data_IF_041757961607
#
_entry.id   IF_041757961607
#
_cell.length_a   1.000
_cell.length_b   1.000
_cell.length_c   1.000
_cell.angle_alpha   90.00
_cell.angle_beta   90.00
_cell.angle_gamma   90.00
#
_symmetry.space_group_name_H-M   'P 1'
#
loop_
_entity.id
_entity.type
_entity.pdbx_description
1 polymer ?
#
# COMPACT_ATOMS: atom_id res chain seq x y z
N UNK A 1 46.75 12.19 54.01
CA UNK A 1 45.11 13.25 52.96
C UNK A 1 45.65 13.48 52.13
N UNK A 2 44.91 12.65 50.60
CA UNK A 2 44.26 13.70 49.52
C UNK A 2 43.44 12.96 48.79
N UNK A 3 42.22 12.50 48.89
CA UNK A 3 40.94 11.94 48.39
C UNK A 3 40.67 13.05 46.75
N UNK A 4 40.29 12.25 45.79
CA UNK A 4 39.67 13.28 44.66
C UNK A 4 40.32 14.25 43.41
N UNK A 5 40.47 13.58 42.35
CA UNK A 5 40.08 14.54 41.15
C UNK A 5 39.60 12.87 40.21
N UNK A 6 38.62 12.34 40.35
CA UNK A 6 38.04 11.80 38.90
C UNK A 6 36.31 12.42 39.43
N UNK A 7 35.39 12.57 38.86
CA UNK A 7 34.56 13.30 38.17
C UNK A 7 34.04 14.44 37.89
N UNK A 8 34.01 14.26 36.71
CA UNK A 8 33.53 15.15 35.56
C UNK A 8 33.83 14.96 33.90
N UNK A 9 33.50 14.00 33.31
CA UNK A 9 33.62 13.98 32.18
C UNK A 9 32.41 12.55 31.10
N UNK A 10 31.05 12.77 31.71
CA UNK A 10 29.85 11.63 31.16
C UNK A 10 28.57 12.24 31.56
N UNK A 11 28.25 13.07 30.99
CA UNK A 11 26.87 13.67 30.82
C UNK A 11 26.89 14.43 29.83
N UNK A 12 27.29 13.91 28.76
CA UNK A 12 26.82 14.72 27.66
C UNK A 12 26.00 13.77 26.22
N UNK A 13 26.26 12.86 26.84
CA UNK A 13 25.51 11.83 25.51
C UNK A 13 23.93 11.92 25.16
N UNK A 14 22.87 11.91 26.07
CA UNK A 14 21.79 12.42 25.79
C UNK A 14 21.27 13.60 25.09
N UNK A 15 21.99 14.63 24.35
CA UNK A 15 21.43 15.44 23.95
C UNK A 15 21.66 14.83 22.20
N UNK A 16 22.28 14.11 22.14
CA UNK A 16 22.66 13.78 20.21
C UNK A 16 21.34 12.90 19.68
N UNK A 17 20.57 12.05 20.90
CA UNK A 17 19.58 11.22 20.44
C UNK A 17 18.85 12.53 20.23
N UNK A 18 18.41 13.36 21.50
CA UNK A 18 17.02 14.10 21.11
C UNK A 18 17.24 14.87 19.99
N UNK A 19 18.59 15.32 19.67
CA UNK A 19 18.10 16.28 18.39
C UNK A 19 18.24 15.26 16.90
N UNK A 20 18.62 14.18 16.46
CA UNK A 20 18.45 13.08 15.86
C UNK A 20 17.10 13.08 15.49
N UNK A 21 16.34 12.63 16.96
CA UNK A 21 14.68 12.26 16.41
C UNK A 21 14.15 14.25 15.83
N UNK A 22 13.99 15.07 16.83
CA UNK A 22 14.01 16.24 15.84
C UNK A 22 13.92 16.48 14.54
N UNK A 23 15.17 16.44 13.90
CA UNK A 23 15.62 16.72 12.72
C UNK A 23 14.71 15.38 11.55
N UNK A 24 15.09 14.00 11.79
CA UNK A 24 14.17 12.91 11.31
C UNK A 24 12.57 13.23 11.31
N UNK A 25 12.05 13.51 12.59
CA UNK A 25 10.74 13.97 12.46
C UNK A 25 9.88 15.10 11.67
N UNK A 26 11.09 16.20 11.18
CA UNK A 26 10.48 17.19 10.17
C UNK A 26 10.59 16.80 8.98
N UNK A 27 12.10 15.81 8.44
CA UNK A 27 11.65 15.34 7.50
C UNK A 27 10.63 14.60 7.20
N UNK A 28 10.34 13.53 7.98
CA UNK A 28 8.89 13.32 7.64
C UNK A 28 7.65 14.04 7.59
N UNK A 29 7.14 15.15 8.41
CA UNK A 29 6.04 15.99 7.93
C UNK A 29 6.48 16.52 6.93
N UNK A 30 7.45 16.94 6.12
CA UNK A 30 7.84 17.38 5.19
C UNK A 30 7.37 16.42 3.72
N UNK A 31 7.94 15.31 3.90
CA UNK A 31 7.90 13.68 2.98
C UNK A 31 6.15 13.99 2.93
N UNK A 32 5.52 13.72 4.40
CA UNK A 32 3.75 13.69 4.30
C UNK A 32 3.08 14.71 3.74
N UNK A 33 3.64 15.83 3.62
CA UNK A 33 3.18 17.17 3.10
C UNK A 33 3.77 17.21 1.44
N UNK A 34 4.53 16.75 1.33
CA UNK A 34 4.66 16.40 -0.69
C UNK A 34 3.66 15.32 -0.83
N UNK A 35 3.96 14.12 0.06
CA UNK A 35 2.99 12.95 -0.70
C UNK A 35 1.63 13.45 -0.71
N UNK A 36 1.18 14.06 0.17
CA UNK A 36 -0.40 15.07 -0.19
C UNK A 36 -0.96 16.24 -1.23
N UNK A 37 0.36 17.06 -1.28
CA UNK A 37 0.26 17.58 -3.02
C UNK A 37 0.65 16.69 -4.11
N UNK A 38 1.05 15.18 -3.55
CA UNK A 38 1.07 14.31 -4.81
C UNK A 38 2.48 14.66 -5.53
N UNK A 39 2.72 15.44 -4.69
CA UNK A 39 4.84 15.28 -5.69
C UNK A 39 5.30 14.30 -5.24
N UNK A 40 5.41 13.32 -5.75
CA UNK A 40 5.84 11.86 -5.04
C UNK A 40 7.65 11.81 -4.45
N UNK A 41 8.05 12.66 -6.05
CA UNK A 41 8.88 12.12 -5.74
C UNK A 41 10.11 13.31 -5.12
N UNK A 42 9.32 14.68 -4.62
CA UNK A 42 9.63 15.18 -3.63
C UNK A 42 9.66 14.52 -2.06
N UNK A 43 8.29 13.85 -2.22
CA UNK A 43 8.13 12.65 -0.87
C UNK A 43 9.08 11.73 -0.66
N UNK A 44 9.29 11.23 -1.68
CA UNK A 44 10.53 9.92 -1.53
C UNK A 44 11.90 10.67 -1.62
N UNK A 45 12.27 11.40 -1.83
CA UNK A 45 13.80 12.57 -1.90
C UNK A 45 13.75 12.87 0.39
N UNK A 46 12.49 13.76 0.73
CA UNK A 46 12.72 13.67 2.02
C UNK A 46 12.37 12.28 2.28
N UNK A 47 12.01 11.30 2.34
CA UNK A 47 12.00 9.92 3.35
C UNK A 47 13.43 9.72 3.57
N UNK A 48 14.06 9.25 1.73
CA UNK A 48 15.40 8.78 2.33
C UNK A 48 16.30 9.50 2.54
N UNK A 49 16.11 10.97 2.82
CA UNK A 49 16.69 11.90 3.92
C UNK A 49 16.61 11.47 5.62
N UNK A 50 15.03 10.86 5.90
CA UNK A 50 14.68 10.61 6.90
C UNK A 50 15.73 9.39 7.84
N UNK A 51 15.54 8.77 5.78
CA UNK A 51 16.06 7.05 6.47
C UNK A 51 17.98 7.75 6.25
N UNK A 52 18.21 8.42 5.91
CA UNK A 52 20.03 8.67 6.18
C UNK A 52 19.77 8.84 7.25
N UNK A 53 19.30 9.85 8.17
CA UNK A 53 19.12 9.79 9.60
C UNK A 53 19.26 9.18 10.65
N UNK A 54 17.96 8.40 10.40
CA UNK A 54 17.71 6.97 10.64
C UNK A 54 17.00 5.86 10.52
N UNK A 55 18.61 5.21 10.43
CA UNK A 55 18.04 4.03 9.29
C UNK A 55 16.79 2.69 10.05
N UNK A 56 16.57 3.16 10.90
CA UNK A 56 15.82 1.75 11.29
C UNK A 56 14.39 2.49 11.25
N UNK A 57 14.05 3.57 11.22
CA UNK A 57 12.71 4.48 11.25
C UNK A 57 11.95 3.41 10.11
N UNK A 58 10.92 2.82 10.44
CA UNK A 58 9.92 2.25 10.47
C UNK A 58 8.51 2.99 9.64
N UNK A 59 8.15 4.03 10.13
CA UNK A 59 7.51 5.05 9.58
C UNK A 59 8.38 5.72 8.28
N UNK A 60 9.53 6.06 8.54
CA UNK A 60 10.14 6.87 6.88
C UNK A 60 9.75 5.54 6.07
N UNK A 61 10.46 3.76 6.11
CA UNK A 61 10.69 3.55 5.43
C UNK A 61 9.23 3.03 4.36
N UNK A 62 7.66 3.34 5.76
CA UNK A 62 6.35 2.65 5.14
C UNK A 62 6.40 3.68 4.36
N UNK A 63 6.58 4.88 4.47
CA UNK A 63 5.87 6.40 4.02
C UNK A 63 6.92 6.28 2.33
N UNK A 64 8.05 6.03 2.24
CA UNK A 64 8.61 6.06 1.21
C UNK A 64 8.31 4.67 0.58
N UNK A 65 8.02 3.79 0.71
CA UNK A 65 7.09 2.32 0.14
C UNK A 65 5.33 3.35 -0.27
N UNK A 66 4.97 4.06 0.53
CA UNK A 66 3.79 4.54 -0.33
C UNK A 66 3.95 5.57 -1.32
N UNK A 67 5.32 5.94 -1.57
CA UNK A 67 5.32 6.79 -2.37
C UNK A 67 6.14 6.59 -3.76
N UNK A 68 7.07 5.59 -3.81
CA UNK A 68 7.30 4.55 -4.81
C UNK A 68 5.86 3.87 -5.21
N UNK A 69 5.27 3.44 -4.41
CA UNK A 69 3.95 2.74 -4.94
C UNK A 69 3.22 3.57 -6.00
N UNK A 70 2.68 4.94 -5.15
CA UNK A 70 2.18 5.90 -5.76
C UNK A 70 2.95 5.98 -8.01
N UNK A 71 4.40 5.96 -7.45
CA UNK A 71 4.82 6.54 -8.36
C UNK A 71 4.88 5.35 -9.52
N UNK A 72 4.89 4.68 -9.33
CA UNK A 72 5.19 3.25 -9.66
C UNK A 72 3.51 2.99 -10.63
N UNK A 73 2.32 3.20 -9.92
CA UNK A 73 0.76 3.78 -10.23
C UNK A 73 0.83 4.76 -11.50
N UNK A 74 1.29 5.81 -11.49
CA UNK A 74 1.51 6.68 -12.57
C UNK A 74 2.52 6.64 -13.52
N UNK A 75 3.58 6.01 -13.28
CA UNK A 75 4.56 5.57 -14.50
C UNK A 75 4.58 4.38 -14.83
N UNK A 76 3.28 3.18 -14.74
CA UNK A 76 3.25 1.91 -14.64
C UNK A 76 5.15 1.53 -14.86
N UNK A 77 5.76 1.29 -14.01
CA UNK A 77 7.13 0.98 -13.91
C UNK A 77 7.29 -0.08 -12.93
N UNK A 78 7.55 -1.13 -12.96
CA UNK A 78 7.40 -2.61 -12.43
C UNK A 78 8.29 -2.33 -11.36
N UNK A 79 9.84 -1.68 -11.41
CA UNK A 79 11.04 -1.64 -10.63
C UNK A 79 10.66 -0.75 -9.26
N UNK A 80 9.48 0.19 -9.90
CA UNK A 80 8.98 1.00 -8.13
C UNK A 80 8.21 0.60 -7.13
N UNK A 81 7.82 -0.63 -7.74
CA UNK A 81 6.93 -1.55 -6.77
C UNK A 81 8.11 -2.87 -6.24
N UNK A 82 9.04 -2.75 -6.57
CA UNK A 82 9.75 -3.66 -6.25
C UNK A 82 10.93 -3.40 -4.92
N UNK A 83 10.96 -1.67 -5.24
CA UNK A 83 11.22 -0.91 -4.36
C UNK A 83 10.64 -0.60 -3.20
N UNK A 84 8.83 -0.56 -3.51
CA UNK A 84 8.18 -0.04 -2.82
C UNK A 84 7.73 -1.37 -1.57
N UNK A 85 7.99 -2.54 -2.00
CA UNK A 85 7.82 -4.06 -1.57
C UNK A 85 9.50 -4.20 -0.62
N UNK A 86 10.34 -3.99 -0.92
CA UNK A 86 11.86 -4.01 0.21
C UNK A 86 11.23 -2.52 1.27
N UNK A 87 10.70 -1.81 1.18
CA UNK A 87 10.85 -0.48 2.06
C UNK A 87 9.49 -1.01 3.02
N UNK A 88 8.58 -1.62 2.85
CA UNK A 88 7.92 -2.17 3.23
C UNK A 88 7.98 -3.44 4.26
N UNK A 89 8.68 -4.20 3.87
CA UNK A 89 9.58 -5.39 4.24
C UNK A 89 9.89 -5.10 5.35
N UNK A 90 11.40 -3.79 5.29
CA UNK A 90 11.82 -3.04 6.40
C UNK A 90 11.12 -2.51 7.48
N UNK A 91 9.79 -1.94 6.71
CA UNK A 91 8.94 -1.29 8.00
C UNK A 91 8.37 -2.46 9.13
N UNK A 92 7.56 -3.57 8.17
CA UNK A 92 7.07 -5.34 8.76
C UNK A 92 8.60 -5.42 10.04
N UNK A 93 9.55 -5.19 9.51
CA UNK A 93 10.51 -6.17 10.38
C UNK A 93 11.20 -5.49 11.61
N UNK A 94 10.85 -3.76 11.72
CA UNK A 94 11.02 -2.96 13.01
C UNK A 94 10.29 -3.81 14.12
N UNK A 95 11.23 -4.46 14.90
CA UNK A 95 9.98 -4.77 16.19
C UNK A 95 9.39 -3.67 17.02
N UNK A 96 9.47 -2.35 16.55
CA UNK A 96 8.84 -1.72 17.44
C UNK A 96 7.43 -0.92 16.64
N UNK A 97 7.63 -1.72 15.43
CA UNK A 97 6.25 -1.24 14.99
C UNK A 97 5.15 -1.88 16.31
N UNK A 98 4.19 -0.45 16.07
CA UNK A 98 2.81 -0.95 16.31
C UNK A 98 1.80 -2.17 15.24
N UNK A 99 0.98 -3.04 16.50
CA UNK A 99 0.44 -3.80 15.15
C UNK A 99 -0.41 -3.06 13.99
N UNK A 100 -0.74 -2.12 14.47
CA UNK A 100 -2.06 -0.87 13.76
C UNK A 100 -0.88 -0.84 12.29
N UNK A 101 0.21 -0.30 12.48
CA UNK A 101 1.41 0.38 11.50
C UNK A 101 1.37 -1.23 10.61
N UNK A 102 1.70 -2.25 11.55
CA UNK A 102 1.97 -3.41 10.85
C UNK A 102 1.20 -4.05 9.85
N UNK A 103 0.02 -4.20 10.30
CA UNK A 103 -1.26 -4.47 9.39
C UNK A 103 -1.41 -3.69 8.05
N UNK A 104 -1.06 -2.11 8.86
CA UNK A 104 -0.94 -1.26 7.27
C UNK A 104 -0.36 -1.54 6.05
N UNK A 105 1.07 -1.99 6.70
CA UNK A 105 2.42 -2.39 6.29
C UNK A 105 2.62 -3.50 5.12
N UNK A 106 1.63 -4.55 5.99
CA UNK A 106 1.23 -5.66 5.33
C UNK A 106 0.08 -5.75 3.86
N UNK A 107 -0.67 -4.95 4.43
CA UNK A 107 -1.97 -4.83 3.37
C UNK A 107 -1.21 -3.91 2.14
N UNK A 108 -0.45 -2.65 2.45
CA UNK A 108 0.45 -2.09 1.28
C UNK A 108 1.13 -2.28 0.36
N UNK A 109 2.42 -3.87 0.75
CA UNK A 109 2.97 -4.79 0.40
C UNK A 109 2.47 -5.50 -0.24
N UNK A 110 1.42 -5.91 0.01
CA UNK A 110 0.16 -7.28 -0.71
C UNK A 110 -0.33 -6.43 -1.96
N UNK A 111 -0.66 -4.84 -1.73
CA UNK A 111 -1.26 -3.84 -3.01
C UNK A 111 -0.02 -3.96 -4.06
N UNK A 112 1.60 -3.67 -3.52
CA UNK A 112 2.46 -3.53 -4.39
C UNK A 112 2.83 -4.73 -5.08
N UNK A 113 2.54 -6.34 -4.41
CA UNK A 113 2.83 -7.30 -4.82
C UNK A 113 1.26 -7.39 -6.02
N UNK A 114 0.32 -7.26 -6.13
CA UNK A 114 -0.75 -7.51 -6.49
C UNK A 114 -1.41 -6.51 -8.05
N UNK A 115 -0.83 -5.41 -8.05
CA UNK A 115 -0.38 -4.29 -9.34
C UNK A 115 0.94 -4.63 -10.01
N UNK A 116 2.16 -4.96 -9.13
CA UNK A 116 3.56 -5.64 -10.57
C UNK A 116 2.88 -6.94 -10.76
N UNK A 117 1.62 -7.93 -10.30
CA UNK A 117 1.43 -8.85 -11.31
C UNK A 117 0.57 -9.02 -12.30
N UNK A 118 -0.21 -7.42 -12.06
CA UNK A 118 -1.25 -7.26 -12.98
C UNK A 118 -0.47 -6.30 -14.50
N UNK A 119 0.78 -5.70 -14.33
CA UNK A 119 1.99 -5.16 -15.02
C UNK A 119 2.45 -6.38 -15.30
N UNK A 120 2.76 -7.42 -14.71
CA UNK A 120 3.84 -8.44 -15.49
C UNK A 120 3.05 -10.06 -15.35
N UNK A 121 2.12 -10.39 -16.46
CA UNK A 121 1.71 -11.83 -16.46
C UNK A 121 2.12 -12.46 -16.55
N UNK A 122 3.51 -12.50 -16.42
CA UNK A 122 4.67 -13.46 -16.44
C UNK A 122 4.66 -13.94 -14.57
N UNK A 123 5.24 -12.93 -13.98
CA UNK A 123 5.36 -13.00 -12.65
C UNK A 123 3.74 -13.16 -12.11
N UNK A 124 3.10 -13.15 -12.89
CA UNK A 124 1.61 -12.49 -11.99
C UNK A 124 1.24 -13.35 -11.24
N UNK A 125 1.30 -14.95 -11.41
CA UNK A 125 0.61 -15.82 -10.05
C UNK A 125 1.84 -15.75 -9.31
N UNK A 126 3.33 -15.70 -9.41
CA UNK A 126 3.98 -15.49 -8.09
C UNK A 126 3.67 -14.21 -7.40
N UNK A 127 3.10 -13.46 -7.61
CA UNK A 127 3.10 -11.91 -7.65
C UNK A 127 1.53 -11.89 -7.00
N UNK A 128 0.62 -12.50 -7.01
CA UNK A 128 -0.70 -12.93 -6.54
C UNK A 128 -0.78 -13.63 -5.46
N UNK A 129 -0.09 -14.80 -5.26
CA UNK A 129 0.20 -15.58 -4.23
C UNK A 129 1.40 -15.03 -3.41
N UNK A 130 1.69 -14.51 -3.34
CA UNK A 130 2.42 -13.02 -2.10
C UNK A 130 1.73 -12.25 -1.88
N UNK A 131 0.78 -11.64 -2.76
CA UNK A 131 -0.47 -10.39 -1.86
C UNK A 131 -1.58 -11.33 -1.06
N UNK A 132 -1.45 -13.13 -1.73
CA UNK A 132 -2.46 -13.34 -0.67
C UNK A 132 -2.07 -13.82 0.85
N UNK A 133 -0.69 -13.90 0.61
CA UNK A 133 -0.26 -14.05 1.99
C UNK A 133 0.14 -12.84 2.80
N UNK A 134 0.62 -11.64 2.34
CA UNK A 134 0.41 -10.00 3.21
C UNK A 134 -1.02 -9.73 3.58
N UNK A 135 -2.14 -9.62 2.70
CA UNK A 135 -3.02 -9.59 2.98
C UNK A 135 -3.94 -10.77 3.91
N UNK A 136 -3.30 -11.94 4.15
CA UNK A 136 -3.82 -13.07 5.42
C UNK A 136 -2.93 -12.24 6.74
N UNK A 137 -1.69 -11.84 6.39
CA UNK A 137 -0.96 -11.49 7.76
C UNK A 137 -2.02 -10.15 8.22
N UNK A 138 -2.34 -9.08 7.40
CA UNK A 138 -2.76 -7.90 7.63
C UNK A 138 -4.20 -8.31 8.34
N UNK A 139 -4.86 -9.21 7.59
CA UNK A 139 -5.74 -9.50 8.11
C UNK A 139 -5.75 -10.29 9.48
N UNK A 140 -4.68 -10.96 10.02
CA UNK A 140 -4.46 -11.60 11.02
C UNK A 140 -4.49 -10.51 12.40
N UNK A 141 -3.86 -9.43 12.11
CA UNK A 141 -3.87 -7.96 12.39
C UNK A 141 -4.92 -7.25 12.74
N UNK A 142 -5.43 -7.07 12.13
CA UNK A 142 -6.67 -6.73 11.80
C UNK A 142 -7.68 -7.04 11.16
N UNK A 143 -8.49 -7.97 11.46
CA UNK A 143 -9.87 -8.90 11.09
C UNK A 143 -10.74 -8.21 10.57
N UNK A 144 -10.25 -6.92 10.76
CA UNK A 144 -12.06 -5.84 10.41
C UNK A 144 -11.71 -5.25 9.07
N UNK A 145 -10.64 -5.21 8.59
CA UNK A 145 -10.35 -4.32 7.33
C UNK A 145 -11.04 -5.11 6.52
N UNK A 146 -12.22 -4.05 5.66
CA UNK A 146 -12.52 -4.16 4.53
C UNK A 146 -12.05 -4.56 3.41
N UNK A 147 -11.36 -3.62 3.50
CA UNK A 147 -10.13 -3.28 1.94
C UNK A 147 -9.51 -4.28 2.08
N UNK A 148 -8.79 -4.38 2.64
CA UNK A 148 -7.74 -5.98 2.90
C UNK A 148 -8.70 -7.11 2.43
N UNK A 149 -10.14 -7.43 3.02
CA UNK A 149 -10.93 -8.67 2.58
C UNK A 149 -10.84 -8.82 1.12
N UNK A 150 -11.51 -7.39 0.65
CA UNK A 150 -11.70 -7.28 -0.74
C UNK A 150 -10.52 -7.61 -1.43
N UNK A 151 -8.87 -6.99 -1.23
CA UNK A 151 -8.06 -7.15 -2.01
C UNK A 151 -7.32 -8.65 -2.11
N UNK A 152 -7.34 -9.11 -1.02
CA UNK A 152 -7.54 -10.42 -0.69
C UNK A 152 -8.55 -11.60 -1.56
N UNK A 153 -9.92 -11.04 -1.40
CA UNK A 153 -10.77 -12.24 -2.46
C UNK A 153 -10.31 -11.96 -3.92
N UNK A 154 -9.93 -10.48 -4.49
CA UNK A 154 -9.80 -10.02 -6.21
C UNK A 154 -8.35 -10.86 -5.92
N UNK A 155 -7.47 -10.78 -5.11
CA UNK A 155 -6.01 -11.73 -5.62
C UNK A 155 -6.04 -13.05 -5.68
N UNK A 156 -7.13 -13.61 -5.02
CA UNK A 156 -7.45 -15.09 -4.95
C UNK A 156 -7.97 -15.30 -6.49
N UNK A 157 -8.93 -14.32 -6.75
CA UNK A 157 -9.62 -14.63 -8.20
C UNK A 157 -8.51 -14.43 -9.50
N UNK A 158 -7.46 -13.65 -9.50
CA UNK A 158 -6.71 -13.11 -10.36
C UNK A 158 -5.46 -14.40 -10.43
N UNK A 159 -5.64 -14.78 -9.32
CA UNK A 159 -4.75 -16.45 -9.24
C UNK A 159 -5.28 -17.31 -9.60
N UNK A 160 -6.56 -17.71 -9.92
CA UNK A 160 -7.09 -18.82 -10.49
C UNK A 160 -7.32 -18.21 -11.68
N UNK A 161 -7.41 -16.90 -12.26
CA UNK A 161 -7.73 -16.12 -13.76
C UNK A 161 -6.35 -16.85 -14.99
N UNK A 162 -5.14 -16.80 -14.03
CA UNK A 162 -3.57 -16.26 -14.54
C UNK A 162 -3.87 -17.97 -14.51
N UNK A 163 -4.20 -19.21 -13.61
CA UNK A 163 -3.72 -20.71 -13.66
C UNK A 163 -4.80 -20.99 -14.65
N UNK A 164 -5.70 -20.81 -14.92
CA UNK A 164 -6.63 -21.03 -16.50
C UNK A 164 -6.14 -20.84 -17.48
N UNK A 165 -5.29 -19.85 -17.48
CA UNK A 165 -4.97 -19.36 -19.06
C UNK A 165 -3.29 -19.83 -19.43
N UNK A 166 -2.74 -20.42 -18.57
CA UNK A 166 -1.35 -21.08 -18.65
C UNK A 166 -1.97 -22.56 -18.78
N UNK A 167 -2.89 -22.72 -19.53
CA UNK A 167 -3.26 -24.43 -19.59
C UNK A 167 -3.97 -24.34 -21.26
N UNK A 168 -3.11 -24.67 -22.21
CA UNK A 168 -3.81 -24.83 -23.69
C UNK A 168 -5.05 -25.97 -23.28
N UNK A 169 -6.43 -26.01 -23.25
CA UNK A 169 -6.90 -26.61 -23.54
C UNK A 169 -8.13 -26.73 -22.46
N UNK A 170 -9.38 -26.09 -23.29
CA UNK A 170 -11.22 -26.21 -23.13
C UNK A 170 -11.43 -26.13 -21.36
N UNK A 171 -12.11 -25.03 -21.71
CA UNK A 171 -13.16 -24.86 -20.50
C UNK A 171 -14.78 -24.35 -21.05
N UNK A 172 -15.58 -24.15 -21.54
CA UNK A 172 -16.58 -23.76 -21.89
C UNK A 172 -17.26 -24.27 -20.66
N UNK A 173 -17.31 -23.61 -19.61
CA UNK A 173 -18.51 -23.84 -18.48
C UNK A 173 -17.69 -22.74 -17.31
N UNK A 174 -17.79 -21.64 -16.76
CA UNK A 174 -17.80 -21.01 -15.10
C UNK A 174 -18.37 -19.58 -15.22
N UNK A 175 -19.48 -19.48 -16.51
CA UNK A 175 -20.30 -18.02 -16.57
C UNK A 175 -21.22 -17.86 -15.40
N UNK A 176 -21.22 -19.04 -14.91
CA UNK A 176 -22.81 -18.58 -14.08
C UNK A 176 -22.20 -18.31 -12.46
N UNK A 177 -21.42 -18.35 -12.01
CA UNK A 177 -20.86 -17.59 -10.42
C UNK A 177 -20.08 -15.99 -10.70
N UNK A 178 -20.29 -15.14 -11.88
CA UNK A 178 -20.07 -13.78 -12.05
C UNK A 178 -21.36 -13.28 -12.09
N UNK A 179 -22.39 -13.83 -11.60
CA UNK A 179 -23.38 -12.74 -11.98
C UNK A 179 -24.06 -12.61 -10.32
N UNK A 180 -23.91 -13.27 -9.32
CA UNK A 180 -23.87 -13.42 -7.82
C UNK A 180 -23.48 -12.39 -6.96
N UNK A 181 -21.89 -12.31 -7.47
CA UNK A 181 -21.31 -11.64 -6.78
C UNK A 181 -21.02 -9.92 -7.37
N UNK A 182 -21.80 -9.55 -8.73
CA UNK A 182 -22.12 -8.28 -8.80
C UNK A 182 -23.31 -7.91 -8.20
N UNK A 183 -23.67 -8.38 -8.09
CA UNK A 183 -25.00 -7.86 -7.06
C UNK A 183 -25.10 -7.54 -5.34
N UNK A 184 -23.75 -8.23 -4.60
CA UNK A 184 -23.64 -7.58 -3.77
C UNK A 184 -22.53 -6.54 -3.77
N UNK A 185 -21.68 -6.50 -4.69
CA UNK A 185 -20.91 -5.03 -4.91
C UNK A 185 -21.98 -4.04 -5.30
N UNK A 186 -22.84 -3.77 -5.82
CA UNK A 186 -23.82 -2.67 -5.84
C UNK A 186 -24.78 -2.41 -5.09
N UNK A 187 -24.81 -2.86 -3.72
CA UNK A 187 -24.86 -2.78 -2.31
C UNK A 187 -24.45 -1.60 -1.73
N UNK A 188 -22.75 -2.10 -1.58
CA UNK A 188 -21.91 -1.23 -0.58
C UNK A 188 -21.35 -0.06 -1.35
N UNK A 189 -21.74 0.39 -2.50
CA UNK A 189 -21.23 1.64 -2.93
C UNK A 189 -22.13 2.48 -3.64
N UNK A 190 -23.49 2.70 -2.72
CA UNK A 190 -24.61 3.65 -3.40
C UNK A 190 -24.48 4.41 -2.15
N UNK A 191 -23.61 5.06 -1.87
CA UNK A 191 -23.58 6.28 -1.33
C UNK A 191 -22.65 7.52 -1.37
N UNK A 192 -22.25 7.46 -2.35
CA UNK A 192 -20.92 8.79 -2.97
C UNK A 192 -20.53 8.17 -4.52
N UNK A 193 -21.24 9.06 -4.97
CA UNK A 193 -20.97 9.87 -6.79
C UNK A 193 -22.26 8.94 -7.73
N UNK A 194 -23.15 9.79 -7.71
CA UNK A 194 -24.02 10.01 -8.79
C UNK A 194 -23.42 11.52 -9.65
N UNK A 195 -22.61 11.25 -10.53
CA UNK A 195 -22.42 12.14 -11.77
C UNK A 195 -21.51 11.22 -12.39
N UNK A 196 -22.14 10.24 -13.69
CA UNK A 196 -21.42 10.01 -15.15
C UNK A 196 -22.30 9.06 -15.44
N UNK A 197 -23.25 9.56 -15.85
CA UNK A 197 -24.15 8.49 -16.93
C UNK A 197 -23.80 8.65 -18.73
N UNK A 198 -23.81 7.08 -18.83
CA UNK A 198 -24.12 6.66 -20.95
C UNK A 198 -23.16 7.29 -21.33
N UNK A 199 -22.75 6.16 -22.06
CA UNK A 199 -23.22 5.76 -23.52
C UNK A 199 -22.37 3.73 -23.89
N UNK A 200 -22.90 2.98 -24.10
CA UNK A 200 -23.77 2.14 -25.50
C UNK A 200 -22.57 1.36 -25.93
N UNK A 201 -23.00 0.25 -26.16
CA UNK A 201 -24.04 -0.66 -26.67
C UNK A 201 -23.09 -1.82 -26.94
N UNK A 202 -24.08 -2.81 -26.22
CA UNK A 202 -23.82 -4.44 -26.74
C UNK A 202 -23.98 -4.46 -28.23
N UNK A 203 -22.87 -5.25 -29.01
CA UNK A 203 -22.32 -5.91 -30.18
C UNK A 203 -21.42 -6.84 -30.40
N UNK A 204 -21.62 -8.32 -30.58
CA UNK A 204 -21.09 -9.44 -30.90
C UNK A 204 -19.68 -9.30 -32.17
N UNK A 205 -18.76 -9.32 -31.56
CA UNK A 205 -17.59 -10.25 -32.96
C UNK A 205 -16.58 -10.61 -31.98
N UNK A 206 -16.37 -11.86 -31.71
CA UNK A 206 -14.89 -12.55 -32.16
C UNK A 206 -14.27 -11.95 -32.33
N UNK A 207 -13.05 -11.62 -31.25
CA UNK A 207 -11.69 -11.04 -31.24
C UNK A 207 -10.50 -11.62 -29.60
N UNK A 208 -9.84 -11.76 -30.19
CA UNK A 208 -8.64 -12.90 -29.32
C UNK A 208 -9.06 -12.08 -27.69
N UNK A 209 -8.80 -13.57 -27.27
CA UNK A 209 -8.61 -14.04 -25.97
C UNK A 209 -8.22 -12.38 -24.88
N UNK A 210 -6.59 -11.88 -25.53
CA UNK A 210 -6.01 -10.83 -24.83
C UNK A 210 -6.08 -9.37 -25.04
N UNK A 211 -6.99 -8.93 -25.89
CA UNK A 211 -7.61 -7.92 -25.66
C UNK A 211 -8.86 -7.23 -24.65
N UNK A 212 -9.62 -8.54 -24.32
CA UNK A 212 -10.98 -8.82 -23.74
C UNK A 212 -10.03 -8.80 -22.13
N UNK A 213 -8.88 -9.34 -22.08
CA UNK A 213 -8.41 -10.22 -20.78
C UNK A 213 -7.62 -8.31 -20.08
N UNK A 214 -7.15 -7.55 -20.53
CA UNK A 214 -6.34 -6.52 -20.90
C UNK A 214 -7.17 -5.39 -20.40
N UNK A 215 -8.57 -5.21 -20.71
CA UNK A 215 -9.39 -4.37 -20.84
C UNK A 215 -10.43 -4.64 -19.24
N UNK A 216 -10.77 -6.06 -18.88
CA UNK A 216 -10.75 -6.51 -17.52
C UNK A 216 -9.91 -6.43 -16.47
N UNK A 217 -8.22 -6.64 -16.93
CA UNK A 217 -7.22 -6.21 -16.10
C UNK A 217 -7.37 -4.67 -15.34
N UNK A 218 -7.28 -3.79 -16.64
CA UNK A 218 -7.61 -2.28 -16.34
C UNK A 218 -8.76 -1.99 -15.35
N UNK A 219 -10.08 -2.35 -15.93
CA UNK A 219 -11.02 -1.94 -14.69
C UNK A 219 -11.25 -2.86 -13.70
N UNK A 220 -10.32 -3.66 -12.95
CA UNK A 220 -10.20 -4.38 -12.03
C UNK A 220 -8.79 -3.46 -10.92
N UNK A 221 -7.89 -2.85 -11.76
CA UNK A 221 -6.96 -1.89 -12.08
C UNK A 221 -7.54 -0.52 -11.01
N UNK A 222 -8.36 -0.48 -12.49
CA UNK A 222 -9.15 0.95 -12.07
C UNK A 222 -10.23 1.40 -10.76
N UNK A 223 -10.44 0.20 -10.78
CA UNK A 223 -11.89 0.13 -8.97
C UNK A 223 -10.71 -0.32 -7.92
N UNK A 224 -9.77 -0.94 -8.45
CA UNK A 224 -8.58 -1.01 -7.06
C UNK A 224 -7.82 0.75 -6.78
N UNK A 225 -8.16 1.45 -7.83
CA UNK A 225 -6.87 2.11 -7.75
C UNK A 225 -8.32 3.52 -6.87
N UNK A 226 -9.31 3.22 -7.37
CA UNK A 226 -10.52 4.58 -6.41
C UNK A 226 -10.57 3.71 -5.05
N UNK A 227 -10.95 2.39 -4.77
CA UNK A 227 -11.06 1.97 -2.90
C UNK A 227 -9.39 2.19 -2.37
N UNK A 228 -8.31 1.94 -3.17
CA UNK A 228 -7.03 2.37 -2.05
C UNK A 228 -6.64 4.24 -1.79
N UNK A 229 -7.12 5.12 -3.37
CA UNK A 229 -7.45 6.61 -2.75
C UNK A 229 -7.99 6.89 -1.61
N UNK A 230 -9.14 5.96 -1.46
CA UNK A 230 -10.33 6.80 -0.32
C UNK A 230 -9.28 5.59 1.01
N UNK A 231 -9.10 4.48 1.02
CA UNK A 231 -8.28 4.34 1.84
C UNK A 231 -6.87 5.17 2.89
N UNK A 232 -6.90 5.30 1.66
CA UNK A 232 -5.17 6.35 2.04
C UNK A 232 -5.68 7.90 2.77
N UNK A 233 -6.82 8.01 1.91
CA UNK A 233 -7.11 9.54 2.25
C UNK A 233 -7.35 8.97 3.63
N UNK A 234 -8.65 8.00 4.33
CA UNK A 234 -8.88 8.06 5.74
C UNK A 234 -8.15 7.88 6.52
N UNK A 235 -6.78 7.09 6.18
CA UNK A 235 -5.85 6.59 6.88
C UNK A 235 -4.91 8.02 7.30
N UNK A 236 -4.84 8.92 6.27
CA UNK A 236 -4.07 9.75 6.38
C UNK A 236 -4.81 11.08 7.09
N UNK A 237 -5.99 11.29 6.95
CA UNK A 237 -7.30 11.95 7.84
C UNK A 237 -7.06 11.42 9.28
N UNK A 238 -6.93 9.78 9.65
CA UNK A 238 -7.35 9.60 10.91
C UNK A 238 -5.53 9.70 11.63
N UNK A 239 -4.46 9.55 11.13
CA UNK A 239 -3.11 10.76 11.28
C UNK A 239 -3.13 11.92 11.75
N UNK A 240 -3.44 12.70 11.01
CA UNK A 240 -3.65 14.29 11.35
C UNK A 240 -4.61 14.39 12.81
N UNK A 241 -5.66 13.45 12.57
CA UNK A 241 -6.37 13.82 13.84
C UNK A 241 -5.26 13.37 15.34
N UNK A 242 -4.59 11.90 15.11
CA UNK A 242 -4.21 11.39 16.06
C UNK A 242 -3.14 12.42 16.82
N UNK A 243 -2.17 13.18 15.29
CA UNK A 243 -1.16 14.07 15.65
C UNK A 243 -1.56 15.71 16.34
N UNK A 244 -2.41 16.19 15.75
CA UNK A 244 -3.13 17.23 16.57
C UNK A 244 -3.76 16.98 17.80
N UNK A 245 -4.70 15.87 18.34
CA UNK A 245 -4.91 15.36 19.94
C UNK A 245 -3.81 15.55 20.62
N UNK A 246 -2.96 14.95 20.00
CA UNK A 246 -1.54 14.88 20.89
C UNK A 246 -0.79 16.24 21.38
N UNK A 247 -0.85 16.98 20.16
CA UNK A 247 -0.62 18.43 20.51
C UNK A 247 -1.48 19.19 21.70
N UNK A 248 -2.49 19.32 21.47
CA UNK A 248 -3.60 19.11 22.45
C UNK A 248 -3.53 19.01 23.93
N UNK A 249 -2.86 17.99 24.12
CA UNK A 249 -3.02 17.50 25.46
C UNK A 249 -0.98 17.41 25.97
N UNK A 250 -0.57 18.10 25.37
CA UNK A 250 0.56 18.16 25.79
C UNK A 250 0.96 20.04 25.92
N UNK A 251 -0.27 21.12 26.45
CA UNK A 251 0.07 22.12 27.22
C UNK A 251 -0.94 22.27 28.12
#
# INVERSE_FOLDING_TARGET
MKRLVILTAIVLLPIAMQAQNSATRKLLREGNRMYKKEKYDNAETAYRKALSRDTSSSTASYNLGNSLYRKSQKSKDEAYYDEAIKHYSAAIEDPKISDKNKSHAYHNRGNSHLQKGLLNQEQGQQEFQQAIGDYQEALKIDPKNKDTKYNLSLAKKLLVKNQQQGGGGGSDNKDQQDQQDKQNQQQQNQQDQQQEQQQKQDQQQQQQPSESQKKDAERLLKAMENNEKKTMKEQQAKAVQAQSSKIEKDW
#
